data_IF_693275129698
#
_entry.id   IF_693275129698
#
_cell.length_a   1.000
_cell.length_b   1.000
_cell.length_c   1.000
_cell.angle_alpha   90.00
_cell.angle_beta   90.00
_cell.angle_gamma   90.00
#
_symmetry.space_group_name_H-M   'P 1'
#
loop_
_entity.id
_entity.type
_entity.pdbx_description
1 polymer ?
#
# COMPACT_ATOMS: atom_id res chain seq x y z
N UNK A 1 -38.57 2.17 -9.89
CA UNK A 1 -38.76 1.16 -9.57
C UNK A 1 -39.94 1.23 -8.01
N UNK A 2 -41.43 0.35 -8.51
CA UNK A 2 -42.25 0.38 -7.27
C UNK A 2 -42.28 -0.77 -6.65
N UNK A 3 -41.75 -0.42 -5.60
CA UNK A 3 -41.65 -2.44 -4.65
C UNK A 3 -43.45 -1.77 -3.35
N UNK A 4 -43.94 -3.15 -3.58
CA UNK A 4 -44.74 -3.35 -1.95
C UNK A 4 -43.83 -3.71 -0.83
N UNK A 5 -45.09 -3.90 0.07
CA UNK A 5 -44.55 -4.13 1.25
C UNK A 5 -44.63 -5.65 1.92
N UNK A 6 -43.40 -6.31 1.81
CA UNK A 6 -43.32 -8.06 1.72
C UNK A 6 -43.40 -8.50 0.51
N UNK A 7 -43.47 -7.88 -0.84
CA UNK A 7 -43.37 -8.44 -2.18
C UNK A 7 -41.93 -8.42 -2.66
N UNK A 8 -41.37 -9.79 -2.60
CA UNK A 8 -39.94 -10.37 -3.32
C UNK A 8 -39.97 -9.73 -4.51
N UNK A 9 -39.25 -9.12 -5.15
CA UNK A 9 -38.99 -8.64 -6.42
C UNK A 9 -37.85 -9.36 -6.89
N UNK A 10 -37.81 -10.01 -8.59
CA UNK A 10 -36.96 -10.65 -8.98
C UNK A 10 -36.20 -9.81 -10.09
N UNK A 11 -35.05 -9.43 -10.01
CA UNK A 11 -34.44 -8.79 -11.25
C UNK A 11 -33.86 -9.30 -12.24
N UNK A 12 -33.73 -9.28 -13.81
CA UNK A 12 -32.46 -9.69 -14.21
C UNK A 12 -31.31 -8.72 -14.26
N UNK A 13 -30.22 -9.33 -14.33
CA UNK A 13 -29.00 -8.53 -14.30
C UNK A 13 -28.06 -9.14 -15.49
N UNK A 14 -27.66 -8.69 -16.58
CA UNK A 14 -26.84 -8.91 -17.83
C UNK A 14 -25.20 -8.18 -17.31
N UNK A 15 -24.38 -9.21 -17.38
CA UNK A 15 -23.24 -8.52 -17.50
C UNK A 15 -21.89 -9.10 -18.64
N UNK A 16 -21.38 -8.01 -19.13
CA UNK A 16 -20.51 -8.64 -19.75
C UNK A 16 -19.58 -7.68 -19.32
N UNK A 17 -17.67 -8.47 -19.13
CA UNK A 17 -16.25 -7.87 -19.17
C UNK A 17 -16.00 -7.23 -20.74
N UNK A 18 -15.81 -5.97 -20.70
CA UNK A 18 -15.16 -5.41 -21.56
C UNK A 18 -13.25 -5.84 -21.97
N UNK A 19 -13.24 -5.90 -23.46
CA UNK A 19 -11.97 -5.94 -23.60
C UNK A 19 -11.49 -5.02 -23.65
N UNK A 20 -10.01 -5.13 -23.66
CA UNK A 20 -9.29 -3.82 -23.59
C UNK A 20 -9.05 -3.13 -22.50
N UNK A 21 -9.94 -3.19 -21.27
CA UNK A 21 -10.59 -2.02 -19.91
C UNK A 21 -9.03 -1.91 -19.69
N UNK A 22 -8.68 -0.57 -19.09
CA UNK A 22 -7.68 0.11 -18.22
C UNK A 22 -7.61 -0.64 -17.19
N UNK A 23 -6.55 -0.99 -16.91
CA UNK A 23 -5.40 -1.60 -15.95
C UNK A 23 -4.86 -0.44 -14.90
N UNK A 24 -5.18 -0.30 -13.29
CA UNK A 24 -4.03 0.28 -12.95
C UNK A 24 -3.77 -0.63 -11.68
N UNK A 25 -2.57 -1.20 -11.59
CA UNK A 25 -1.94 -1.84 -10.32
C UNK A 25 -0.86 -1.10 -9.46
N UNK A 26 -1.03 -0.93 -8.51
CA UNK A 26 -0.32 -0.20 -7.45
C UNK A 26 0.63 -1.78 -6.82
N UNK A 27 1.75 -1.76 -6.81
CA UNK A 27 1.98 -2.45 -6.19
C UNK A 27 3.19 -2.06 -4.51
N UNK A 28 2.49 -2.42 -3.42
CA UNK A 28 2.78 -2.29 -2.54
C UNK A 28 3.66 -3.32 -1.85
N UNK A 29 4.82 -2.73 -1.38
CA UNK A 29 5.93 -3.61 -1.10
C UNK A 29 6.46 -3.41 0.44
N UNK A 30 6.68 -4.50 1.34
CA UNK A 30 7.43 -4.32 2.51
C UNK A 30 8.92 -4.54 2.18
N UNK A 31 9.43 -3.52 2.88
CA UNK A 31 11.01 -2.77 3.05
C UNK A 31 11.42 -3.00 4.13
N UNK A 32 11.08 -3.80 5.16
CA UNK A 32 12.08 -4.73 6.32
C UNK A 32 12.97 -5.44 5.78
N UNK A 33 13.87 -5.51 6.91
CA UNK A 33 15.26 -5.90 6.24
C UNK A 33 15.22 -7.41 5.53
N UNK A 34 14.52 -8.03 6.28
CA UNK A 34 14.06 -9.29 5.35
C UNK A 34 13.59 -9.77 3.95
N UNK A 35 12.83 -8.45 3.57
CA UNK A 35 13.09 -8.47 2.14
C UNK A 35 13.67 -7.96 1.36
N UNK A 36 15.34 -7.82 1.67
CA UNK A 36 16.57 -7.26 1.01
C UNK A 36 16.73 -8.00 -0.05
N UNK A 37 16.46 -9.05 -0.15
CA UNK A 37 16.51 -10.49 -1.73
C UNK A 37 15.60 -10.31 -2.44
N UNK A 38 14.65 -10.06 -2.23
CA UNK A 38 13.54 -10.12 -3.00
C UNK A 38 13.21 -8.88 -3.52
N UNK A 39 13.65 -7.61 -3.07
CA UNK A 39 13.83 -6.38 -4.47
C UNK A 39 14.76 -6.49 -5.32
N UNK A 40 15.52 -7.36 -5.71
CA UNK A 40 16.20 -7.21 -6.99
C UNK A 40 15.46 -7.92 -7.67
N UNK A 41 14.74 -9.06 -7.16
CA UNK A 41 13.70 -9.73 -7.97
C UNK A 41 12.11 -9.14 -8.29
N UNK A 42 11.91 -8.24 -7.65
CA UNK A 42 10.80 -7.38 -7.99
C UNK A 42 11.17 -5.95 -9.05
N UNK A 43 12.36 -5.99 -8.75
CA UNK A 43 12.70 -4.89 -9.92
C UNK A 43 12.57 -5.56 -11.49
N UNK A 44 13.32 -6.44 -11.29
CA UNK A 44 13.29 -7.22 -12.75
C UNK A 44 12.20 -7.74 -13.13
N UNK A 45 10.84 -7.76 -12.24
CA UNK A 45 9.43 -8.21 -12.08
C UNK A 45 8.51 -7.09 -12.85
N UNK A 46 8.92 -6.13 -12.57
CA UNK A 46 8.16 -4.78 -12.88
C UNK A 46 8.45 -4.48 -14.12
N UNK A 47 9.48 -4.64 -14.93
CA UNK A 47 9.60 -4.44 -15.93
C UNK A 47 8.91 -5.82 -17.07
N UNK A 48 8.96 -6.96 -16.65
CA UNK A 48 8.19 -8.30 -17.42
C UNK A 48 6.99 -7.86 -17.59
N UNK A 49 6.23 -7.85 -16.02
CA UNK A 49 5.09 -7.53 -16.14
C UNK A 49 4.25 -6.37 -16.42
N UNK A 50 5.09 -5.44 -17.16
CA UNK A 50 4.67 -3.97 -17.76
C UNK A 50 4.52 -4.54 -19.20
N UNK A 51 5.63 -5.69 -19.55
CA UNK A 51 5.39 -5.94 -20.86
C UNK A 51 4.31 -7.00 -21.26
N UNK A 52 4.34 -8.39 -20.44
CA UNK A 52 3.36 -9.30 -20.22
C UNK A 52 1.23 -8.38 -20.39
N UNK A 53 1.24 -7.26 -19.33
CA UNK A 53 0.06 -6.17 -19.35
C UNK A 53 0.18 -5.76 -20.70
N UNK A 54 0.96 -5.48 -21.54
CA UNK A 54 0.74 -4.55 -22.85
C UNK A 54 0.36 -5.13 -23.95
N UNK A 55 0.13 -6.86 -23.67
CA UNK A 55 -0.80 -7.46 -24.47
C UNK A 55 -1.83 -8.20 -24.37
N UNK A 56 -2.16 -7.34 -22.96
CA UNK A 56 -3.81 -8.00 -22.55
C UNK A 56 -4.54 -6.45 -22.85
N UNK A 57 -3.93 -5.10 -22.32
CA UNK A 57 -4.11 -3.75 -22.85
C UNK A 57 -3.36 -2.70 -23.00
N UNK A 58 -3.72 -2.23 -23.74
CA UNK A 58 -3.16 -0.89 -24.02
C UNK A 58 -3.31 0.13 -23.13
N UNK A 59 -4.16 0.06 -22.17
CA UNK A 59 -4.07 1.38 -21.20
C UNK A 59 -3.58 0.20 -19.71
N UNK A 60 -2.47 0.24 -19.63
CA UNK A 60 -1.93 -0.48 -18.48
C UNK A 60 -0.78 0.86 -17.56
N UNK A 61 -1.61 1.27 -16.05
CA UNK A 61 -0.48 2.15 -15.13
C UNK A 61 -0.03 1.05 -14.39
N UNK A 62 1.29 1.70 -13.82
CA UNK A 62 1.98 0.44 -12.75
C UNK A 62 2.50 2.02 -11.61
N UNK A 63 2.22 1.52 -10.46
CA UNK A 63 2.99 2.27 -9.18
C UNK A 63 3.42 1.69 -8.22
N UNK A 64 3.89 2.11 -7.52
CA UNK A 64 4.84 1.63 -6.13
C UNK A 64 5.02 2.12 -4.77
N UNK A 65 4.33 1.86 -3.47
CA UNK A 65 4.37 2.53 -2.71
C UNK A 65 5.49 1.49 -1.68
N UNK A 66 5.68 1.16 -0.28
CA UNK A 66 6.28 0.84 0.43
C UNK A 66 6.22 1.13 1.63
N UNK A 67 6.72 0.27 2.33
CA UNK A 67 6.03 0.41 4.03
C UNK A 67 7.08 -0.14 5.02
N UNK A 68 6.81 -0.20 6.22
CA UNK A 68 7.77 -1.03 7.70
C UNK A 68 6.87 -1.02 8.44
N UNK A 69 7.08 0.14 9.26
CA UNK A 69 6.22 -0.15 10.79
C UNK A 69 6.20 2.05 11.44
N UNK A 70 5.38 1.87 12.06
CA UNK A 70 5.17 2.99 13.42
C UNK A 70 6.33 3.07 14.12
N UNK A 71 6.89 4.81 14.02
CA UNK A 71 8.02 5.18 14.40
C UNK A 71 8.21 5.61 16.02
N UNK A 72 7.41 4.50 16.14
CA UNK A 72 7.16 4.43 18.05
C UNK A 72 8.19 3.04 19.17
N UNK A 73 8.42 3.41 19.48
CA UNK A 73 7.89 1.89 20.46
C UNK A 73 7.06 1.36 21.04
N UNK A 74 6.86 -0.12 21.09
CA UNK A 74 7.89 -0.82 20.99
C UNK A 74 8.39 -1.56 19.48
N UNK A 75 7.55 -0.81 18.54
CA UNK A 75 7.84 -1.70 17.18
C UNK A 75 9.27 -1.01 16.45
N UNK A 76 9.67 0.26 17.24
CA UNK A 76 11.07 0.35 16.27
C UNK A 76 12.10 0.68 17.84
N UNK A 77 13.17 0.27 17.77
CA UNK A 77 14.07 1.52 18.61
C UNK A 77 13.74 2.51 18.59
N UNK A 78 13.60 3.51 19.87
CA UNK A 78 13.78 4.90 19.85
C UNK A 78 14.86 6.05 20.73
N UNK A 79 16.35 4.80 20.46
CA UNK A 79 17.85 5.13 20.60
C UNK A 79 17.84 5.62 19.74
N UNK A 80 18.71 7.11 19.76
CA UNK A 80 18.77 8.15 18.56
C UNK A 80 19.47 7.77 17.63
N UNK A 81 20.53 6.50 17.56
CA UNK A 81 21.42 6.23 16.55
C UNK A 81 20.81 4.96 16.01
N UNK A 82 19.96 4.17 16.43
CA UNK A 82 18.93 3.38 16.03
C UNK A 82 17.75 3.76 15.71
N UNK A 83 17.55 5.05 14.98
CA UNK A 83 16.44 5.96 14.65
C UNK A 83 17.12 6.08 13.19
N UNK A 84 18.17 6.32 13.32
CA UNK A 84 18.87 6.74 12.54
C UNK A 84 19.75 5.18 11.42
N UNK A 85 20.05 4.72 11.87
CA UNK A 85 20.64 2.94 11.14
C UNK A 85 19.84 1.63 12.31
N UNK A 86 18.58 1.50 11.74
CA UNK A 86 18.29 0.62 12.59
C UNK A 86 18.88 -1.17 12.50
N UNK A 87 19.85 -1.28 11.37
CA UNK A 87 20.50 -2.37 10.80
C UNK A 87 21.54 -1.51 10.04
N UNK A 88 22.35 -2.46 9.44
CA UNK A 88 23.72 -2.89 8.80
C UNK A 88 23.07 -2.15 7.11
N UNK A 89 22.89 -1.09 6.63
CA UNK A 89 22.92 -0.53 5.31
C UNK A 89 21.03 -0.31 5.02
N UNK A 90 21.00 0.14 6.54
CA UNK A 90 19.46 0.12 6.25
C UNK A 90 19.28 1.84 6.68
N UNK A 91 18.13 2.10 5.83
CA UNK A 91 17.51 3.53 6.43
C UNK A 91 16.77 3.94 7.53
N UNK A 92 16.58 5.09 7.73
CA UNK A 92 15.67 4.96 9.23
C UNK A 92 14.28 4.51 8.50
N UNK A 93 14.01 4.39 9.92
CA UNK A 93 12.40 3.23 9.63
C UNK A 93 11.27 4.69 9.27
N UNK A 94 10.29 4.02 8.99
CA UNK A 94 8.99 5.30 7.90
C UNK A 94 7.51 3.78 8.23
N UNK A 95 6.51 4.96 7.86
CA UNK A 95 5.30 4.04 7.96
C UNK A 95 5.03 4.12 6.73
N UNK A 96 4.16 4.53 6.11
CA UNK A 96 4.08 4.29 4.51
C UNK A 96 4.75 5.67 3.61
N UNK A 97 5.28 5.20 2.54
CA UNK A 97 5.42 6.07 1.21
C UNK A 97 5.10 5.54 0.11
N UNK A 98 4.25 6.09 -0.84
CA UNK A 98 4.14 6.30 -2.00
C UNK A 98 5.36 7.15 -3.01
N UNK A 99 6.12 6.42 -3.65
CA UNK A 99 6.89 6.21 -3.97
C UNK A 99 7.30 6.71 -5.80
N UNK A 100 6.08 6.55 -5.92
CA UNK A 100 5.58 6.17 -7.62
C UNK A 100 4.25 6.28 -7.89
N UNK A 101 3.24 6.92 -7.94
CA UNK A 101 2.14 7.42 -8.42
C UNK A 101 2.07 6.98 -9.99
N UNK A 102 1.12 5.94 -9.92
CA UNK A 102 0.59 5.27 -11.08
C UNK A 102 0.47 6.10 -12.20
N UNK A 103 1.59 5.07 -13.16
CA UNK A 103 2.30 5.74 -14.61
C UNK A 103 2.25 4.86 -15.15
N UNK A 104 2.14 5.47 -17.05
CA UNK A 104 2.87 4.40 -17.46
C UNK A 104 4.15 3.96 -18.07
N UNK A 105 4.85 4.59 -17.36
CA UNK A 105 6.58 4.81 -17.43
C UNK A 105 6.93 3.21 -16.46
N UNK A 106 6.98 1.93 -17.11
CA UNK A 106 7.37 0.95 -16.29
C UNK A 106 8.71 1.08 -15.87
N UNK A 107 9.84 1.83 -16.88
CA UNK A 107 11.16 1.90 -16.54
C UNK A 107 11.25 2.77 -15.09
N UNK A 108 10.60 3.70 -14.95
CA UNK A 108 10.36 4.36 -13.51
C UNK A 108 9.98 3.27 -12.51
N UNK A 109 9.09 2.85 -12.63
CA UNK A 109 9.02 1.33 -11.22
C UNK A 109 9.75 0.85 -10.90
N UNK A 110 11.11 0.29 -11.98
CA UNK A 110 12.08 -0.14 -11.72
C UNK A 110 13.19 0.23 -11.32
N UNK A 111 12.98 1.54 -11.64
CA UNK A 111 14.22 2.49 -10.91
C UNK A 111 13.50 3.19 -9.80
N UNK A 112 12.37 3.35 -9.25
CA UNK A 112 11.99 3.66 -7.75
C UNK A 112 11.80 2.32 -6.87
N UNK A 113 12.02 1.16 -7.04
CA UNK A 113 12.14 -0.23 -6.66
C UNK A 113 13.54 -0.29 -6.29
N UNK A 114 14.36 -0.44 -7.03
CA UNK A 114 15.99 -0.33 -7.14
C UNK A 114 16.52 0.98 -5.68
N UNK A 115 15.96 1.83 -6.26
CA UNK A 115 15.96 3.13 -5.53
C UNK A 115 15.73 2.93 -4.00
N UNK A 116 14.77 2.48 -3.50
CA UNK A 116 14.14 2.16 -2.33
C UNK A 116 14.87 1.66 -1.47
N UNK A 117 15.57 2.21 -0.19
CA UNK A 117 16.46 1.50 0.75
C UNK A 117 15.74 0.68 1.55
N UNK A 118 16.53 -0.56 1.78
CA UNK A 118 15.75 -1.21 2.90
C UNK A 118 15.73 -0.94 4.42
N UNK A 119 14.82 -1.11 5.09
CA UNK A 119 14.69 -0.22 6.65
C UNK A 119 14.52 -1.51 7.79
N UNK A 120 14.40 -0.82 9.21
CA UNK A 120 13.91 -2.56 10.32
C UNK A 120 13.35 -2.14 11.26
N UNK A 121 12.89 -2.86 11.39
CA UNK A 121 12.02 -2.43 13.08
C UNK A 121 12.46 -3.63 14.33
N UNK A 122 11.78 -3.91 15.35
CA UNK A 122 12.01 -4.38 16.26
C UNK A 122 11.34 -5.98 16.19
N UNK A 123 10.00 -6.09 16.42
CA UNK A 123 9.10 -7.03 15.93
C UNK A 123 8.73 -7.63 14.70
N UNK A 124 8.18 -8.36 14.69
CA UNK A 124 7.58 -8.99 13.43
C UNK A 124 6.87 -8.69 12.59
N UNK A 125 5.26 -8.43 13.23
CA UNK A 125 4.44 -7.92 12.08
C UNK A 125 4.71 -6.64 12.20
N UNK A 126 4.37 -6.05 10.50
CA UNK A 126 5.04 -4.77 9.88
C UNK A 126 3.40 -3.49 9.94
N UNK A 127 3.37 -2.63 9.27
CA UNK A 127 2.55 -1.66 9.60
C UNK A 127 1.65 -1.46 7.79
N UNK A 128 1.57 -2.42 7.31
CA UNK A 128 0.73 -3.14 6.46
C UNK A 128 0.27 -2.34 6.06
N UNK A 129 -1.01 -2.54 7.00
CA UNK A 129 -2.54 -2.03 7.08
C UNK A 129 -2.78 -0.66 6.99
N UNK A 130 -1.66 0.30 7.25
CA UNK A 130 -1.40 1.66 7.00
C UNK A 130 -1.55 2.17 5.71
N UNK A 131 -0.22 1.18 5.09
CA UNK A 131 -0.21 1.71 3.33
C UNK A 131 -1.51 0.89 2.97
N UNK A 132 -2.15 0.24 3.01
CA UNK A 132 -3.15 -0.24 2.23
C UNK A 132 -4.29 0.62 2.74
N UNK A 133 -4.56 1.13 3.92
CA UNK A 133 -5.22 2.53 3.65
C UNK A 133 -5.37 3.54 2.97
N UNK A 134 -3.96 3.76 3.22
CA UNK A 134 -3.32 5.27 2.19
C UNK A 134 -3.84 5.16 0.89
N UNK A 135 -3.01 3.70 0.23
CA UNK A 135 -3.20 3.27 -0.67
C UNK A 135 -4.55 3.50 -1.68
N UNK A 136 -5.53 3.10 -0.60
CA UNK A 136 -6.74 3.28 -0.93
C UNK A 136 -7.92 4.33 -1.35
N UNK A 137 -7.16 5.39 -0.02
CA UNK A 137 -8.13 6.66 0.23
C UNK A 137 -7.53 7.68 -0.65
N UNK A 138 -6.11 7.14 -0.54
CA UNK A 138 -5.64 8.43 -1.38
C UNK A 138 -5.42 8.59 -2.90
N UNK A 139 -7.05 8.99 -3.76
CA UNK A 139 -7.17 8.70 -4.97
C UNK A 139 -6.04 9.92 -5.95
N UNK A 140 -6.03 10.81 -5.56
CA UNK A 140 -5.16 12.01 -6.29
C UNK A 140 -3.81 11.83 -6.55
N UNK A 141 -3.13 11.35 -4.56
CA UNK A 141 -2.12 11.32 -4.75
C UNK A 141 -1.60 10.01 -5.15
N UNK A 142 -2.07 8.68 -5.37
CA UNK A 142 -2.11 7.51 -6.02
C UNK A 142 -2.43 7.90 -7.38
N UNK A 143 -3.01 8.24 -7.84
CA UNK A 143 -3.95 8.42 -9.17
C UNK A 143 -4.11 7.69 -9.81
N UNK A 144 -5.32 6.58 -8.90
CA UNK A 144 -6.42 5.58 -9.69
C UNK A 144 -7.42 6.48 -10.51
N UNK A 145 -7.38 6.04 -11.69
CA UNK A 145 -8.21 6.13 -12.65
C UNK A 145 -9.99 5.91 -11.87
N UNK A 146 -10.86 6.83 -12.55
CA UNK A 146 -12.20 6.47 -12.09
C UNK A 146 -12.78 5.21 -12.73
N UNK A 147 -12.39 4.95 -13.97
CA UNK A 147 -13.03 4.26 -14.57
C UNK A 147 -11.17 3.13 -15.25
N UNK A 148 -11.09 2.04 -14.36
CA UNK A 148 -9.73 1.06 -14.14
C UNK A 148 -10.36 0.02 -13.78
N UNK A 149 -10.33 -0.71 -13.92
CA UNK A 149 -9.71 -2.28 -12.79
C UNK A 149 -8.68 -1.83 -11.93
N UNK A 150 -8.69 -1.42 -10.74
CA UNK A 150 -7.63 -1.01 -9.64
C UNK A 150 -7.30 -2.55 -9.09
N UNK A 151 -5.82 -2.67 -9.12
CA UNK A 151 -5.08 -3.74 -8.56
C UNK A 151 -4.74 -3.33 -7.68
N UNK A 152 -4.49 -3.54 -5.82
CA UNK A 152 -3.22 -3.45 -5.30
C UNK A 152 -2.64 -4.84 -5.22
N UNK A 153 -1.25 -4.63 -5.02
CA UNK A 153 -0.39 -5.70 -4.44
C UNK A 153 0.14 -5.66 -3.61
N UNK A 154 -0.63 -6.52 -2.71
CA UNK A 154 0.27 -6.68 -1.27
C UNK A 154 1.81 -7.41 -1.41
N UNK A 155 2.87 -7.18 -0.83
CA UNK A 155 4.04 -8.37 -0.53
C UNK A 155 4.56 -7.98 0.68
N UNK A 156 4.65 -9.07 1.33
CA UNK A 156 5.38 -8.91 2.74
C UNK A 156 6.02 -10.79 3.37
N UNK A 157 6.81 -10.74 3.74
CA UNK A 157 7.11 -12.26 4.37
C UNK A 157 6.84 -12.34 5.69
N UNK A 158 5.92 -11.01 6.12
CA UNK A 158 5.79 -10.87 7.43
C UNK A 158 4.02 -11.09 8.21
N UNK A 159 3.65 -10.91 9.20
CA UNK A 159 2.23 -10.79 10.32
C UNK A 159 1.99 -8.99 9.67
N UNK A 160 1.15 -9.03 9.80
CA UNK A 160 0.32 -7.06 9.93
C UNK A 160 0.44 -7.20 11.33
N UNK A 161 0.21 -5.61 11.35
CA UNK A 161 -0.94 -4.87 12.67
C UNK A 161 -2.13 -4.83 12.23
N UNK A 162 -2.82 -4.76 13.08
CA UNK A 162 -4.54 -4.20 12.88
C UNK A 162 -5.14 -3.31 14.52
N UNK A 163 -5.80 -3.15 14.02
CA UNK A 163 -6.79 -1.88 15.17
C UNK A 163 -6.49 -2.21 16.15
N UNK A 164 -5.79 -1.62 17.50
CA UNK A 164 -5.81 -2.10 18.86
C UNK A 164 -4.28 -2.22 19.27
N UNK A 165 -3.26 -2.54 18.02
CA UNK A 165 -2.29 -2.72 18.58
C UNK A 165 -1.14 -1.58 18.40
N UNK A 166 -1.89 -0.58 18.20
CA UNK A 166 -1.14 0.76 18.15
C UNK A 166 -1.13 0.95 19.60
N UNK A 167 -2.04 0.80 20.36
CA UNK A 167 -2.09 0.73 21.99
C UNK A 167 -0.90 0.60 22.64
N UNK A 168 -0.23 -0.30 22.40
CA UNK A 168 1.46 -0.55 22.79
C UNK A 168 2.28 0.72 22.49
N UNK A 169 2.13 1.34 21.45
CA UNK A 169 3.11 2.41 20.98
C UNK A 169 2.35 3.80 22.07
N UNK A 170 1.18 3.33 22.71
CA UNK A 170 0.54 4.96 23.29
C UNK A 170 -0.34 5.59 22.38
N UNK A 171 -0.48 4.71 20.84
CA UNK A 171 -1.68 5.47 19.91
C UNK A 171 -2.89 4.96 20.24
N UNK A 172 -3.84 5.75 20.83
CA UNK A 172 -5.30 4.92 20.97
C UNK A 172 -6.48 5.71 20.17
N UNK A 173 -5.63 6.68 19.43
CA UNK A 173 -6.65 7.71 18.21
C UNK A 173 -6.76 6.43 17.06
N UNK A 174 -8.50 6.11 17.09
CA UNK A 174 -8.56 4.82 15.90
C UNK A 174 -8.45 5.84 14.46
N UNK A 175 -8.30 5.23 13.44
CA UNK A 175 -7.94 5.56 11.77
C UNK A 175 -9.23 6.12 11.81
N UNK A 176 -8.80 7.40 10.76
CA UNK A 176 -9.83 7.73 9.83
C UNK A 176 -10.58 7.53 8.87
N UNK A 177 -9.99 6.74 7.86
CA UNK A 177 -9.95 6.07 7.01
C UNK A 177 -9.83 7.55 5.93
N UNK A 178 -8.59 8.42 6.17
CA UNK A 178 -8.86 9.72 5.15
C UNK A 178 -7.24 9.91 5.14
N UNK A 179 -7.33 9.83 3.72
CA UNK A 179 -5.97 10.64 3.22
C UNK A 179 -5.05 11.75 3.76
N UNK A 180 -3.75 10.83 4.29
CA UNK A 180 -3.04 11.92 5.04
C UNK A 180 -1.59 12.00 4.44
N UNK A 181 -1.20 12.38 3.00
CA UNK A 181 0.15 12.19 2.25
C UNK A 181 0.36 13.39 2.61
N UNK A 182 1.88 13.53 2.81
CA UNK A 182 2.13 14.43 2.22
C UNK A 182 2.56 14.99 0.67
N UNK A 183 3.33 15.98 0.29
CA UNK A 183 3.53 16.52 -0.55
C UNK A 183 4.48 15.79 -1.77
N UNK A 184 5.20 15.15 -0.50
CA UNK A 184 6.76 13.98 -0.72
C UNK A 184 5.91 12.20 -0.89
N UNK A 185 4.58 12.37 -0.40
CA UNK A 185 4.21 11.01 -0.56
C UNK A 185 4.18 9.98 1.08
N UNK A 186 4.67 10.73 1.86
CA UNK A 186 5.07 10.03 3.19
C UNK A 186 3.61 10.13 4.05
N UNK A 187 3.49 9.44 4.64
CA UNK A 187 1.84 8.81 5.64
C UNK A 187 2.53 9.73 7.00
N UNK A 188 1.61 10.66 7.22
CA UNK A 188 1.76 11.75 7.90
C UNK A 188 1.35 11.07 9.17
N UNK A 189 0.39 10.33 9.78
CA UNK A 189 -0.39 9.92 10.74
C UNK A 189 -0.15 8.87 11.19
N UNK A 190 0.47 8.45 10.66
CA UNK A 190 1.80 6.85 11.22
C UNK A 190 1.75 6.83 13.02
N UNK A 191 2.37 8.03 12.77
CA UNK A 191 1.90 7.74 14.56
C UNK A 191 1.10 8.79 15.73
N UNK A 192 0.69 8.88 14.79
CA UNK A 192 -1.23 10.16 15.53
C UNK A 192 -2.40 9.05 15.30
N UNK A 193 -2.70 8.17 14.61
CA UNK A 193 -3.69 6.97 14.30
C UNK A 193 -3.01 5.35 14.70
N UNK A 194 -4.53 5.14 15.13
CA UNK A 194 -3.96 3.55 15.51
C UNK A 194 -3.65 2.97 13.76
N UNK A 195 -3.34 1.51 13.90
CA UNK A 195 -4.12 0.69 12.66
C UNK A 195 -4.96 0.85 12.18
N UNK A 196 -5.45 0.93 10.88
CA UNK A 196 -6.84 0.69 10.73
C UNK A 196 -7.40 -0.83 11.02
N UNK A 197 -8.52 -1.38 10.69
CA UNK A 197 -9.29 -2.83 11.21
C UNK A 197 -9.69 -3.21 9.87
N UNK A 198 -9.75 -4.34 9.72
CA UNK A 198 -10.20 -4.99 8.39
C UNK A 198 -11.43 -4.40 7.80
N UNK A 199 -12.27 -4.17 8.82
CA UNK A 199 -13.40 -3.64 8.58
C UNK A 199 -13.37 -2.27 7.92
N UNK A 200 -12.68 -1.37 8.71
CA UNK A 200 -12.75 0.17 7.34
C UNK A 200 -11.78 -0.17 6.26
N UNK A 201 -10.89 -1.05 6.48
CA UNK A 201 -9.95 -0.98 4.72
C UNK A 201 -11.35 -2.01 3.89
N UNK A 202 -11.89 -2.56 4.57
CA UNK A 202 -13.41 -3.52 3.59
C UNK A 202 -14.41 -2.49 3.06
N UNK A 203 -14.59 -1.70 3.86
CA UNK A 203 -15.52 -0.34 4.04
C UNK A 203 -15.14 0.95 2.95
N UNK A 204 -13.63 1.33 2.42
CA UNK A 204 -13.18 2.10 2.32
C UNK A 204 -12.86 1.55 0.65
N UNK A 205 -12.35 -0.10 0.04
CA UNK A 205 -12.67 -0.74 -1.27
C UNK A 205 -12.93 -0.38 -2.33
#
# INVERSE_FOLDING_TARGET
MKLRVQEAYSMQVTFRQAEDYPVDLYYLMDLSKSMEDDKESLSKLGIQLAEEMQKITKNFKLGFGSFVDKVVMPYVSTVPERLLHPCSDCAAPYGFKNALPLTTNASAFAYEVQKAPVSGNLDAPEGGFDAIMQAIVCQDQIRWRSEARRLLVFSTDAGFHYAGDGKLGGIVKPNDGECHLNNKGDYTHSTLQDYPSVSQINQVA
#
